data_IF_924535247214
#
_entry.id   IF_924535247214
#
_cell.length_a   1.000
_cell.length_b   1.000
_cell.length_c   1.000
_cell.angle_alpha   90.00
_cell.angle_beta   90.00
_cell.angle_gamma   90.00
#
_symmetry.space_group_name_H-M   'P 1'
#
loop_
_entity.id
_entity.type
_entity.pdbx_description
1 polymer ?
#
# COMPACT_ATOMS: atom_id res chain seq x y z
N UNK A 1 -50.92 11.43 56.24
CA UNK A 1 -50.51 10.09 55.94
C UNK A 1 -49.74 10.05 55.58
N UNK A 2 -48.15 8.97 56.29
CA UNK A 2 -46.91 9.11 55.86
C UNK A 2 -46.92 7.58 55.26
N UNK A 3 -46.59 7.60 54.11
CA UNK A 3 -46.30 6.75 53.16
C UNK A 3 -45.27 5.60 53.72
N UNK A 4 -45.47 4.52 54.41
CA UNK A 4 -44.70 3.55 54.18
C UNK A 4 -43.50 3.13 53.32
N UNK A 5 -42.24 3.32 53.61
CA UNK A 5 -41.48 3.57 52.24
C UNK A 5 -41.19 1.64 52.92
N UNK A 6 -41.13 0.97 51.78
CA UNK A 6 -41.40 -0.31 51.24
C UNK A 6 -39.29 -0.41 51.70
N UNK A 7 -38.88 -1.06 52.80
CA UNK A 7 -37.38 -1.67 52.53
C UNK A 7 -37.15 -2.58 51.69
N UNK A 8 -35.94 -2.06 51.01
CA UNK A 8 -35.31 -2.67 49.69
C UNK A 8 -34.55 -4.10 50.43
N UNK A 9 -34.80 -4.75 49.74
CA UNK A 9 -34.21 -6.15 49.98
C UNK A 9 -32.42 -6.24 49.72
N UNK A 10 -31.92 -6.63 50.19
CA UNK A 10 -30.38 -7.23 49.89
C UNK A 10 -30.38 -7.76 48.82
N UNK A 11 -31.39 -9.05 48.28
CA UNK A 11 -31.34 -9.20 47.30
C UNK A 11 -31.61 -8.63 46.21
N UNK A 12 -32.69 -7.65 45.93
CA UNK A 12 -32.71 -6.74 44.89
C UNK A 12 -31.94 -6.00 44.63
N UNK A 13 -31.13 -4.84 45.01
CA UNK A 13 -29.89 -4.67 45.21
C UNK A 13 -28.53 -5.30 44.75
N UNK A 14 -28.28 -6.60 45.30
CA UNK A 14 -27.39 -7.32 44.71
C UNK A 14 -27.55 -8.40 43.29
N UNK A 15 -28.97 -8.19 43.14
CA UNK A 15 -29.29 -8.85 41.50
C UNK A 15 -29.40 -7.45 40.87
N UNK A 16 -29.84 -6.17 40.99
CA UNK A 16 -29.77 -4.81 40.47
C UNK A 16 -28.18 -4.91 40.20
N UNK A 17 -26.90 -4.86 41.11
CA UNK A 17 -26.00 -4.73 40.81
C UNK A 17 -25.27 -5.82 39.58
N UNK A 18 -25.73 -6.86 39.67
CA UNK A 18 -25.52 -8.35 38.43
C UNK A 18 -26.01 -7.82 37.46
N UNK A 19 -26.83 -7.25 36.88
CA UNK A 19 -27.45 -6.57 36.07
C UNK A 19 -26.81 -5.53 35.64
N UNK A 20 -26.67 -4.61 36.21
CA UNK A 20 -25.86 -2.92 35.79
C UNK A 20 -24.56 -3.83 35.26
N UNK A 21 -23.94 -4.51 36.24
CA UNK A 21 -22.51 -5.38 35.83
C UNK A 21 -21.96 -5.70 34.57
N UNK A 22 -23.28 -7.13 34.08
CA UNK A 22 -23.28 -7.53 32.93
C UNK A 22 -23.87 -6.22 31.46
N UNK A 23 -24.83 -5.44 31.93
CA UNK A 23 -24.78 -4.55 30.94
C UNK A 23 -23.92 -3.47 30.53
N UNK A 24 -22.65 -3.22 31.66
CA UNK A 24 -21.99 -2.45 31.42
C UNK A 24 -21.04 -3.06 30.80
N UNK A 25 -20.48 -4.06 31.08
CA UNK A 25 -19.53 -5.22 30.18
C UNK A 25 -20.27 -5.31 28.74
N UNK A 26 -21.16 -5.48 28.79
CA UNK A 26 -21.80 -6.04 27.38
C UNK A 26 -21.40 -4.56 26.54
N UNK A 27 -21.93 -3.02 27.01
CA UNK A 27 -21.84 -2.27 26.06
C UNK A 27 -19.98 -2.07 25.99
N UNK A 28 -19.46 -1.93 26.79
CA UNK A 28 -18.07 -1.86 26.66
C UNK A 28 -17.23 -2.72 25.37
N UNK A 29 -17.72 -3.87 25.67
CA UNK A 29 -17.22 -4.98 24.80
C UNK A 29 -17.65 -4.52 23.42
N UNK A 30 -18.81 -3.87 23.23
CA UNK A 30 -19.34 -3.43 22.09
C UNK A 30 -18.56 -2.24 21.53
N UNK A 31 -17.88 -1.45 22.19
CA UNK A 31 -17.38 -0.44 22.16
C UNK A 31 -15.96 -0.54 21.55
N UNK A 32 -15.65 -1.59 22.59
CA UNK A 32 -14.15 -1.72 22.28
C UNK A 32 -14.18 -1.88 20.66
N UNK A 33 -14.98 -3.69 20.33
CA UNK A 33 -14.69 -3.92 18.78
C UNK A 33 -15.68 -2.82 17.61
N UNK A 34 -16.02 -2.06 17.58
CA UNK A 34 -16.28 -1.29 17.30
C UNK A 34 -14.79 -0.53 16.46
N UNK A 35 -14.35 0.38 17.72
CA UNK A 35 -13.09 0.98 17.25
C UNK A 35 -12.03 0.45 16.96
N UNK A 36 -11.78 -0.87 16.90
CA UNK A 36 -10.98 -1.69 16.34
C UNK A 36 -10.96 -2.32 15.43
N UNK A 37 -12.38 -2.49 14.88
CA UNK A 37 -13.11 -2.61 13.60
C UNK A 37 -12.82 -1.20 12.42
N UNK A 38 -12.85 -0.35 12.89
CA UNK A 38 -12.80 1.13 12.85
C UNK A 38 -11.60 1.40 12.03
N UNK A 39 -10.88 1.21 12.80
CA UNK A 39 -9.19 1.61 13.13
C UNK A 39 -8.73 0.59 11.57
N UNK A 40 -9.04 -1.05 11.81
CA UNK A 40 -8.37 -1.44 10.54
C UNK A 40 -8.96 -1.46 9.46
N UNK A 41 -10.11 -0.87 9.19
CA UNK A 41 -10.98 -0.33 7.98
C UNK A 41 -10.12 0.91 7.35
N UNK A 42 -9.81 1.70 8.10
CA UNK A 42 -9.04 3.01 7.85
C UNK A 42 -8.05 2.87 6.84
N UNK A 43 -6.93 1.85 7.68
CA UNK A 43 -5.93 1.47 7.73
C UNK A 43 -6.13 0.30 5.88
N UNK A 44 -7.01 -0.19 5.62
CA UNK A 44 -7.41 -0.86 4.58
C UNK A 44 -7.58 0.07 3.21
N UNK A 45 -8.69 1.17 3.47
CA UNK A 45 -8.97 2.05 2.82
C UNK A 45 -7.98 2.56 2.49
N UNK A 46 -6.54 3.02 3.20
CA UNK A 46 -5.57 3.88 3.01
C UNK A 46 -4.37 3.61 2.06
N UNK A 47 -4.35 2.07 2.47
CA UNK A 47 -3.18 0.90 1.57
C UNK A 47 -4.20 0.86 0.03
N UNK A 48 -5.43 1.15 -0.11
CA UNK A 48 -5.81 1.59 -1.47
C UNK A 48 -5.31 2.26 -1.88
N UNK A 49 -5.68 3.28 -1.58
CA UNK A 49 -5.28 5.11 -2.01
C UNK A 49 -3.84 5.16 -2.31
N UNK A 50 -3.19 4.66 -0.93
CA UNK A 50 -1.98 4.39 -1.45
C UNK A 50 -1.56 3.55 -2.71
N UNK A 51 -1.97 2.43 -3.24
CA UNK A 51 -1.57 1.90 -4.49
C UNK A 51 -1.96 2.14 -5.79
N UNK A 52 -3.12 2.88 -5.63
CA UNK A 52 -4.11 3.75 -6.40
C UNK A 52 -3.05 5.25 -6.75
N UNK A 53 -2.36 6.15 -6.14
CA UNK A 53 -1.80 7.20 -5.86
C UNK A 53 -0.04 6.56 -6.80
N UNK A 54 0.05 5.52 -6.35
CA UNK A 54 1.58 4.82 -6.54
C UNK A 54 1.05 4.62 -8.25
N UNK A 55 0.07 3.58 -8.43
CA UNK A 55 -0.51 3.72 -10.05
C UNK A 55 0.05 4.87 -11.02
N UNK A 56 -1.40 5.93 -10.64
CA UNK A 56 -1.49 6.88 -11.00
C UNK A 56 0.21 7.90 -11.40
N UNK A 57 1.05 7.53 -9.96
CA UNK A 57 2.06 8.25 -10.66
C UNK A 57 3.06 7.66 -11.85
N UNK A 58 3.08 6.51 -11.38
CA UNK A 58 3.71 5.13 -12.40
C UNK A 58 3.21 5.46 -13.78
N UNK A 59 1.58 5.85 -14.25
CA UNK A 59 0.89 6.01 -15.32
C UNK A 59 1.79 7.17 -15.46
N UNK A 60 2.40 8.71 -15.19
CA UNK A 60 2.64 9.65 -15.69
C UNK A 60 4.71 8.83 -16.32
N UNK A 61 5.33 8.13 -15.56
CA UNK A 61 6.38 7.64 -16.00
C UNK A 61 6.14 6.84 -17.38
N UNK A 62 5.33 6.55 -17.93
CA UNK A 62 4.97 6.07 -19.14
C UNK A 62 5.48 6.92 -20.29
N UNK A 63 6.66 6.57 -20.86
CA UNK A 63 6.76 7.07 -22.48
C UNK A 63 5.99 6.62 -23.14
N UNK A 64 5.54 7.93 -23.91
CA UNK A 64 5.43 7.63 -25.19
C UNK A 64 6.39 7.21 -26.30
N UNK A 65 7.74 7.00 -26.38
CA UNK A 65 8.68 6.32 -26.90
C UNK A 65 9.20 4.92 -27.25
N UNK A 66 8.46 4.22 -27.69
CA UNK A 66 8.90 2.49 -27.93
C UNK A 66 9.83 2.56 -28.18
N UNK A 67 10.86 2.99 -28.79
CA UNK A 67 12.27 3.00 -29.59
C UNK A 67 12.98 2.84 -28.38
N UNK A 68 12.86 3.73 -26.71
CA UNK A 68 14.01 3.82 -26.11
C UNK A 68 13.26 2.76 -24.65
N UNK A 69 13.69 1.39 -24.79
CA UNK A 69 13.40 0.07 -23.85
C UNK A 69 13.65 0.36 -22.52
N UNK A 70 14.96 1.26 -22.48
CA UNK A 70 16.14 1.79 -21.76
C UNK A 70 17.00 3.16 -21.35
N UNK A 71 15.50 3.77 -20.82
CA UNK A 71 15.77 4.80 -20.30
C UNK A 71 16.44 5.13 -19.20
N UNK A 72 17.88 4.36 -19.47
CA UNK A 72 18.98 3.73 -18.22
C UNK A 72 19.75 5.63 -18.94
N UNK A 73 20.16 5.84 -18.23
CA UNK A 73 21.57 7.22 -17.97
C UNK A 73 22.99 6.24 -18.37
N UNK A 74 23.05 7.06 -19.59
CA UNK A 74 24.81 6.34 -20.18
C UNK A 74 25.09 7.39 -21.05
N UNK A 75 24.31 7.79 -22.24
CA UNK A 75 24.99 8.28 -23.73
C UNK A 75 24.43 9.70 -23.83
N UNK A 76 23.10 9.99 -23.57
CA UNK A 76 22.62 11.61 -24.22
C UNK A 76 23.26 12.62 -23.30
N UNK A 77 23.59 13.68 -24.18
CA UNK A 77 23.97 15.03 -23.19
C UNK A 77 23.06 15.31 -22.64
N UNK A 78 23.61 16.18 -21.21
CA UNK A 78 21.71 16.82 -20.30
C UNK A 78 21.57 17.93 -21.20
N UNK A 79 20.69 17.68 -22.08
CA UNK A 79 19.82 19.24 -22.50
C UNK A 79 18.75 18.43 -23.17
N UNK A 80 17.45 18.72 -22.75
CA UNK A 80 15.99 18.84 -23.47
C UNK A 80 15.57 17.13 -23.49
N UNK A 81 15.81 16.56 -22.73
CA UNK A 81 14.86 15.42 -22.96
C UNK A 81 13.38 15.75 -21.68
N UNK A 82 12.36 15.22 -22.18
CA UNK A 82 11.38 15.01 -21.59
C UNK A 82 11.28 13.89 -20.43
N UNK A 83 11.75 14.03 -18.87
CA UNK A 83 11.23 13.46 -17.93
C UNK A 83 9.32 13.55 -17.86
N UNK A 84 8.92 12.48 -17.86
CA UNK A 84 7.29 12.47 -17.78
C UNK A 84 6.97 13.52 -16.86
N UNK A 85 5.19 14.33 -17.57
CA UNK A 85 5.11 14.73 -16.58
C UNK A 85 5.18 15.21 -15.31
N UNK A 86 5.66 14.03 -14.50
CA UNK A 86 5.72 13.78 -13.20
C UNK A 86 7.28 13.91 -12.64
N UNK A 87 8.37 14.09 -13.05
CA UNK A 87 9.70 13.71 -13.15
C UNK A 87 10.40 14.76 -13.96
N UNK A 88 11.68 15.68 -14.07
CA UNK A 88 12.29 16.05 -14.92
C UNK A 88 13.35 15.00 -15.21
N UNK A 89 13.91 14.37 -14.58
CA UNK A 89 15.13 13.06 -13.98
C UNK A 89 14.47 11.82 -14.77
N UNK A 90 12.90 11.63 -15.01
CA UNK A 90 12.41 10.02 -15.12
C UNK A 90 12.82 9.75 -13.64
N UNK A 91 13.04 9.94 -12.46
CA UNK A 91 13.46 9.17 -11.53
C UNK A 91 12.15 9.41 -10.70
N UNK A 92 11.70 8.57 -9.61
CA UNK A 92 10.30 8.62 -8.68
C UNK A 92 11.04 9.55 -7.67
N UNK A 93 10.95 10.38 -7.28
CA UNK A 93 11.80 10.97 -5.60
C UNK A 93 11.59 9.91 -4.08
N UNK A 94 9.83 9.15 -3.94
CA UNK A 94 10.06 8.57 -3.56
C UNK A 94 10.35 7.15 -3.15
N UNK A 95 11.16 6.72 -4.34
CA UNK A 95 12.34 5.57 -4.46
C UNK A 95 13.55 5.83 -4.26
N UNK A 96 13.60 4.81 -2.85
CA UNK A 96 14.84 4.49 -2.06
C UNK A 96 16.17 4.52 -2.83
N UNK A 97 17.20 5.90 -2.39
CA UNK A 97 18.46 6.18 -3.47
C UNK A 97 18.14 6.93 -4.89
N UNK A 98 16.79 6.88 -5.46
CA UNK A 98 16.80 8.02 -6.48
C UNK A 98 17.51 7.69 -7.42
N UNK A 99 18.15 6.79 -7.95
CA UNK A 99 19.17 6.00 -8.85
C UNK A 99 19.00 5.61 -10.37
N UNK A 100 17.51 5.21 -9.98
CA UNK A 100 16.96 4.63 -11.06
C UNK A 100 15.39 4.77 -11.72
N UNK A 101 15.75 4.82 -13.33
CA UNK A 101 14.17 5.36 -14.04
C UNK A 101 13.09 4.40 -13.42
N UNK A 102 12.10 5.48 -13.25
CA UNK A 102 10.82 4.97 -12.15
C UNK A 102 10.20 3.48 -12.82
N UNK A 103 10.67 3.30 -14.38
CA UNK A 103 9.86 2.00 -15.09
C UNK A 103 10.97 1.09 -15.33
N UNK A 104 12.30 1.57 -14.88
CA UNK A 104 13.44 0.72 -15.29
C UNK A 104 13.16 -1.09 -14.46
N UNK A 105 12.46 -1.71 -15.79
CA UNK A 105 12.52 -3.05 -15.54
C UNK A 105 14.00 -4.07 -15.74
N UNK A 106 13.74 -5.30 -15.59
CA UNK A 106 14.58 -6.15 -16.02
C UNK A 106 13.72 -7.49 -16.83
N UNK A 107 14.09 -8.31 -17.63
CA UNK A 107 13.43 -9.83 -17.98
C UNK A 107 12.90 -10.43 -16.67
N UNK A 108 11.90 -11.55 -16.47
CA UNK A 108 11.82 -11.93 -15.17
C UNK A 108 12.63 -12.80 -14.54
N UNK A 109 13.04 -12.70 -13.25
CA UNK A 109 11.50 -12.04 -12.42
C UNK A 109 11.55 -10.30 -12.03
N UNK A 110 12.37 -9.34 -13.10
CA UNK A 110 12.24 -8.06 -13.11
C UNK A 110 12.71 -7.52 -12.24
N UNK A 111 12.67 -6.46 -12.19
CA UNK A 111 13.79 -5.21 -11.52
C UNK A 111 12.40 -4.61 -10.19
N UNK A 112 13.00 -4.75 -8.57
CA UNK A 112 12.45 -4.46 -7.58
C UNK A 112 12.72 -2.64 -7.54
N UNK A 113 11.97 -2.04 -6.92
CA UNK A 113 12.09 -0.36 -6.57
C UNK A 113 11.25 -0.30 -5.30
N UNK A 114 12.36 0.30 -4.48
CA UNK A 114 11.46 0.27 -2.97
C UNK A 114 11.01 1.68 -3.00
N UNK A 115 9.85 2.09 -2.25
CA UNK A 115 9.36 3.03 -2.44
C UNK A 115 8.15 3.07 -0.78
N UNK A 116 8.98 2.31 0.17
CA UNK A 116 8.81 2.51 1.61
C UNK A 116 8.55 3.78 2.27
N UNK A 117 9.58 4.44 1.77
CA UNK A 117 9.37 6.01 1.95
C UNK A 117 7.87 7.05 1.87
N UNK A 118 7.36 6.46 0.93
CA UNK A 118 6.13 7.15 0.79
C UNK A 118 4.78 6.23 2.08
N UNK A 119 5.60 5.70 2.95
CA UNK A 119 4.71 4.98 4.16
C UNK A 119 4.61 6.30 5.50
N UNK A 120 6.02 6.93 5.34
CA UNK A 120 6.32 8.13 6.41
C UNK A 120 5.07 8.80 6.38
N UNK A 121 5.02 9.00 7.75
CA UNK A 121 3.65 9.95 8.20
C UNK A 121 2.31 9.15 7.92
N UNK A 122 2.19 8.00 7.90
CA UNK A 122 0.92 7.29 7.29
C UNK A 122 0.72 6.22 8.50
N UNK A 123 -0.85 6.01 8.80
CA UNK A 123 -1.12 4.90 10.03
C UNK A 123 -0.21 3.29 9.72
N UNK A 124 0.11 3.48 8.03
CA UNK A 124 0.63 2.03 7.60
C UNK A 124 2.49 1.86 8.14
N UNK A 125 2.75 2.72 8.40
CA UNK A 125 4.40 2.91 9.15
C UNK A 125 4.57 2.14 10.19
N UNK A 126 3.58 2.05 11.24
CA UNK A 126 3.51 1.28 12.16
C UNK A 126 4.53 0.40 12.08
N UNK A 127 5.30 0.00 12.57
CA UNK A 127 6.26 -1.11 13.42
C UNK A 127 5.95 -1.71 14.63
N UNK A 128 5.98 -2.67 14.78
CA UNK A 128 5.92 -3.42 15.80
C UNK A 128 6.91 -4.41 15.76
N UNK A 129 8.01 -4.84 17.32
CA UNK A 129 8.77 -5.75 17.09
C UNK A 129 8.18 -7.11 17.42
N UNK A 130 8.89 -7.59 16.43
CA UNK A 130 8.52 -9.38 16.24
C UNK A 130 7.45 -9.66 15.22
N UNK A 131 7.50 -8.63 14.08
CA UNK A 131 6.83 -9.04 13.25
C UNK A 131 7.52 -8.06 12.01
N UNK A 132 7.14 -8.13 10.73
CA UNK A 132 7.38 -7.77 9.51
C UNK A 132 7.02 -6.47 9.66
N UNK A 133 8.39 -5.93 9.04
CA UNK A 133 8.67 -3.97 9.21
C UNK A 133 7.28 -4.10 8.01
N UNK A 134 6.67 -3.33 7.91
CA UNK A 134 5.60 -2.59 6.91
C UNK A 134 6.66 -1.84 5.63
N UNK A 135 6.22 -2.55 4.43
CA UNK A 135 7.57 -2.03 3.23
C UNK A 135 5.92 -2.06 2.18
N UNK A 136 6.87 -1.01 1.20
CA UNK A 136 5.75 -0.62 0.11
C UNK A 136 6.89 -0.96 -1.41
N UNK A 137 6.58 -1.55 -2.13
CA UNK A 137 7.74 -1.94 -3.39
C UNK A 137 6.81 -2.06 -4.37
N UNK A 138 7.26 -2.20 -5.96
CA UNK A 138 7.16 -2.72 -6.81
C UNK A 138 8.16 -3.76 -8.07
N UNK A 139 7.48 -4.04 -8.21
CA UNK A 139 8.86 -5.12 -9.20
C UNK A 139 8.31 -4.67 -11.32
N UNK A 140 9.40 -3.65 -11.64
CA UNK A 140 8.95 -3.91 -12.99
C UNK A 140 9.51 -5.12 -13.59
N UNK A 141 8.79 -5.52 -14.91
CA UNK A 141 8.92 -6.61 -15.75
C UNK A 141 8.72 -6.55 -16.94
N UNK A 142 10.13 -6.44 -18.07
CA UNK A 142 10.08 -6.38 -19.28
C UNK A 142 9.29 -7.72 -19.68
N UNK A 143 8.44 -7.36 -20.67
CA UNK A 143 7.33 -8.48 -21.50
C UNK A 143 7.33 -7.82 -22.89
N UNK A 144 7.41 -9.22 -23.89
CA UNK A 144 7.13 -8.69 -24.97
C UNK A 144 5.46 -8.43 -25.07
N UNK A 145 5.40 -7.13 -26.29
CA UNK A 145 4.10 -6.57 -26.07
C UNK A 145 2.88 -7.18 -26.58
N UNK A 146 3.40 -8.37 -27.70
CA UNK A 146 2.53 -8.69 -28.61
C UNK A 146 2.00 -10.34 -27.69
N UNK A 147 1.97 -10.16 -26.26
CA UNK A 147 1.88 -11.05 -25.14
C UNK A 147 0.81 -11.03 -24.25
N UNK A 148 0.52 -9.95 -24.17
CA UNK A 148 -0.85 -9.73 -23.00
C UNK A 148 -1.76 -10.59 -23.08
N UNK A 149 -2.10 -11.84 -23.04
CA UNK A 149 -2.99 -13.25 -23.20
C UNK A 149 -2.90 -13.84 -23.00
N UNK A 150 -1.61 -14.35 -23.37
CA UNK A 150 -1.27 -16.14 -23.90
C UNK A 150 -0.55 -16.92 -22.86
N UNK A 151 -0.08 -16.65 -21.63
CA UNK A 151 0.17 -17.46 -20.60
C UNK A 151 1.79 -17.87 -20.36
N UNK A 152 2.70 -18.00 -21.55
CA UNK A 152 3.38 -19.08 -21.66
C UNK A 152 4.55 -18.17 -21.46
N UNK A 153 5.39 -18.66 -20.93
CA UNK A 153 7.00 -17.86 -20.48
C UNK A 153 8.26 -18.69 -20.88
N UNK A 154 8.31 -18.34 -22.08
CA UNK A 154 9.57 -18.91 -23.41
C UNK A 154 9.87 -18.20 -24.28
N UNK A 155 10.94 -17.60 -23.70
CA UNK A 155 12.41 -17.64 -24.60
C UNK A 155 12.42 -16.86 -26.08
N UNK A 156 11.29 -15.87 -26.35
CA UNK A 156 11.77 -15.48 -27.62
C UNK A 156 12.52 -13.93 -26.78
N UNK A 157 14.07 -13.62 -27.33
CA UNK A 157 14.40 -12.52 -27.15
C UNK A 157 14.25 -11.53 -27.26
N UNK A 158 13.95 -10.73 -26.21
CA UNK A 158 13.62 -9.28 -25.92
C UNK A 158 14.41 -8.45 -26.56
N UNK A 159 14.37 -7.79 -27.73
CA UNK A 159 15.42 -7.04 -28.18
C UNK A 159 14.76 -5.95 -27.26
N UNK A 160 15.82 -5.11 -26.80
CA UNK A 160 15.60 -3.68 -26.26
C UNK A 160 14.97 -2.41 -27.36
N UNK A 161 14.09 -2.35 -28.12
CA UNK A 161 13.51 -1.46 -28.92
C UNK A 161 11.95 -1.98 -29.17
N UNK A 162 11.36 -2.57 -28.35
CA UNK A 162 9.88 -2.81 -27.97
C UNK A 162 10.15 -3.49 -26.94
N UNK A 163 9.58 -3.13 -25.85
CA UNK A 163 9.34 -3.59 -24.69
C UNK A 163 8.00 -3.46 -23.57
N UNK A 164 7.01 -4.43 -23.17
CA UNK A 164 6.11 -3.93 -22.57
C UNK A 164 6.29 -4.02 -21.01
N UNK A 165 6.28 -3.31 -20.49
CA UNK A 165 6.21 -3.03 -18.85
C UNK A 165 5.29 -3.96 -18.23
N UNK A 166 5.51 -4.49 -17.53
CA UNK A 166 4.50 -4.90 -16.04
C UNK A 166 4.35 -5.28 -15.21
N UNK A 167 3.97 -3.95 -14.45
CA UNK A 167 4.40 -3.81 -12.74
C UNK A 167 3.53 -4.10 -12.12
N UNK A 168 4.07 -4.89 -10.48
CA UNK A 168 3.52 -5.34 -9.61
C UNK A 168 3.78 -4.67 -8.54
N UNK A 169 2.44 -4.44 -7.65
CA UNK A 169 3.51 -3.83 -6.17
C UNK A 169 2.71 -4.54 -5.38
N UNK A 170 3.37 -4.60 -4.47
CA UNK A 170 3.84 -5.25 -3.10
C UNK A 170 3.89 -3.96 -1.68
N UNK A 171 3.05 -4.20 -1.12
CA UNK A 171 2.18 -3.17 -0.41
C UNK A 171 2.11 -4.18 1.66
N UNK A 172 3.21 -4.32 2.23
CA UNK A 172 2.92 -4.73 3.73
C UNK A 172 2.94 -4.21 4.48
N UNK A 173 2.28 -4.15 5.53
CA UNK A 173 1.31 -3.23 6.41
C UNK A 173 0.77 -4.19 7.69
N UNK A 174 1.15 -3.80 8.81
CA UNK A 174 0.37 -4.55 10.04
C UNK A 174 -1.25 -4.00 10.20
N UNK A 175 -1.82 -4.78 10.17
CA UNK A 175 -3.84 -4.70 10.34
C UNK A 175 -3.98 -4.97 11.50
N UNK A 176 -3.34 -4.23 12.54
CA UNK A 176 -3.44 -4.08 14.18
C UNK A 176 -4.12 -2.88 14.33
#
# INVERSE_FOLDING_TARGET
MKQKRQGQTLIEVCVATIIAATVTMGVFSVVLSGFASQKKADKREMAGLMLKQAQETLKSYVSADPTNSNFTSGTVPLVTSPGSPGSPIGHWPAEQGNTTWALAGALPPGRIHIITPLLIGTPLADAVTGLPAPSFKYTVTNVNCLRIGSGIYASVPINDSNQCKVVVFELIYLDI
#
